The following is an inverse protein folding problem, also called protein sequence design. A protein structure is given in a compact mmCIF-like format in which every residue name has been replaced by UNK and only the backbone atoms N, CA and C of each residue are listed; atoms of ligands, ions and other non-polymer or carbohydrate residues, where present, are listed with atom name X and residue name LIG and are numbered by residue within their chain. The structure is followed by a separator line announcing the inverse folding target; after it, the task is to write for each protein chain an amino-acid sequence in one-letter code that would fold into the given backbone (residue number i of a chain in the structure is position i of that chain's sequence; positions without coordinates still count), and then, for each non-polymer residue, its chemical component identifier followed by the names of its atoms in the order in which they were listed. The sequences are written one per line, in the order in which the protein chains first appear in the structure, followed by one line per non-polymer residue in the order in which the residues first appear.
data_IF_691343656922
#
_entry.id   IF_691343656922
#
_cell.length_a   1.000
_cell.length_b   1.000
_cell.length_c   1.000
_cell.angle_alpha   90.00
_cell.angle_beta   90.00
_cell.angle_gamma   90.00
#
_symmetry.space_group_name_H-M   'P 1'
#
loop_
_entity.id
_entity.type
_entity.pdbx_description
1 polymer ?
#
# COMPACT_ATOMS: atom_id res chain seq x y z
N UNK A 1 -14.49 13.87 -8.55
CA UNK A 1 -13.88 14.95 -7.70
C UNK A 1 -12.90 15.58 -8.53
N UNK A 2 -11.93 17.16 -7.98
CA UNK A 2 -10.96 18.11 -8.54
C UNK A 2 -9.67 16.78 -7.92
N UNK A 3 -8.80 16.74 -8.97
CA UNK A 3 -7.44 15.99 -8.59
C UNK A 3 -7.16 16.20 -7.61
N UNK A 4 -6.61 15.02 -6.77
CA UNK A 4 -5.78 15.10 -5.81
C UNK A 4 -4.54 15.88 -5.88
N UNK A 5 -3.73 16.29 -5.08
CA UNK A 5 -2.23 17.14 -5.65
C UNK A 5 -1.75 15.22 -5.47
N UNK A 6 -0.40 14.69 -6.07
CA UNK A 6 0.15 14.33 -6.51
C UNK A 6 0.86 14.05 -5.26
N UNK A 7 1.73 14.68 -4.71
CA UNK A 7 2.42 15.15 -3.54
C UNK A 7 1.62 14.33 -2.25
N UNK A 8 0.83 14.66 -2.33
CA UNK A 8 -0.57 14.34 -0.94
C UNK A 8 -0.84 12.81 -1.35
N UNK A 9 -1.05 12.30 -2.28
CA UNK A 9 -1.44 11.11 -3.04
C UNK A 9 -0.14 9.89 -2.56
N UNK A 10 0.99 10.51 -3.03
CA UNK A 10 2.45 10.01 -2.40
C UNK A 10 2.45 9.53 -0.97
N UNK A 11 1.98 10.71 -0.17
CA UNK A 11 2.08 10.63 1.38
C UNK A 11 0.37 9.67 1.95
N UNK A 12 -0.19 9.50 1.37
CA UNK A 12 -1.43 8.78 1.45
C UNK A 12 -1.18 7.08 1.27
N UNK A 13 -0.24 6.98 0.17
CA UNK A 13 -0.04 5.91 -0.14
C UNK A 13 1.34 5.31 0.92
N UNK A 14 2.38 6.51 1.43
CA UNK A 14 3.27 5.87 1.86
C UNK A 14 2.69 5.64 3.01
N UNK A 15 1.95 5.60 4.13
CA UNK A 15 1.04 5.38 5.47
C UNK A 15 0.48 4.98 5.32
N UNK A 16 -0.13 4.17 3.67
CA UNK A 16 -1.26 3.43 3.62
C UNK A 16 -0.42 1.82 3.38
N UNK A 17 1.40 1.81 2.82
CA UNK A 17 1.98 0.85 2.63
C UNK A 17 2.54 0.72 4.33
N UNK A 18 2.59 1.74 4.73
CA UNK A 18 3.72 2.12 5.97
C UNK A 18 5.09 1.52 5.89
N UNK A 19 5.58 2.68 4.68
CA UNK A 19 6.89 2.31 3.54
C UNK A 19 6.85 3.59 3.66
N UNK A 20 7.91 4.14 3.78
CA UNK A 20 8.98 5.19 3.70
C UNK A 20 9.62 5.27 2.52
N UNK A 21 10.05 6.34 2.14
CA UNK A 21 11.17 6.81 1.04
C UNK A 21 12.43 6.96 2.25
N UNK A 22 13.40 6.12 1.65
CA UNK A 22 14.59 6.52 2.40
C UNK A 22 15.21 8.17 2.27
N UNK A 23 16.05 8.38 3.42
CA UNK A 23 16.73 9.38 2.95
C UNK A 23 17.01 9.65 1.60
N UNK A 24 17.79 8.42 0.77
CA UNK A 24 18.32 8.96 -0.66
C UNK A 24 17.39 9.11 -1.89
N UNK A 25 15.75 8.99 -1.39
CA UNK A 25 14.86 9.31 -2.43
C UNK A 25 13.59 10.37 -1.82
N UNK A 26 14.17 10.74 -0.62
CA UNK A 26 12.87 11.85 0.03
C UNK A 26 13.21 12.97 -0.51
N UNK A 27 14.16 13.71 -0.89
CA UNK A 27 14.81 14.86 -1.69
C UNK A 27 14.08 14.77 -2.71
N UNK A 28 13.58 13.87 -3.28
CA UNK A 28 13.35 13.72 -4.79
C UNK A 28 11.54 13.47 -4.81
N UNK A 29 10.94 13.17 -3.59
CA UNK A 29 9.44 12.83 -3.19
C UNK A 29 8.90 14.78 -3.25
N UNK A 30 9.83 16.03 -3.01
CA UNK A 30 9.02 17.04 -3.25
C UNK A 30 9.65 18.07 -4.11
N UNK A 31 9.74 16.70 -5.23
CA UNK A 31 9.67 17.39 -6.85
C UNK A 31 8.20 17.35 -7.33
N UNK A 32 7.97 18.87 -8.31
CA UNK A 32 6.56 18.60 -8.63
C UNK A 32 6.39 17.38 -9.91
N UNK A 33 5.56 16.39 -9.74
CA UNK A 33 5.70 15.30 -10.82
C UNK A 33 3.88 16.05 -11.56
N UNK A 34 3.75 15.59 -12.88
CA UNK A 34 2.43 15.61 -14.01
C UNK A 34 1.29 14.71 -12.86
N UNK A 35 1.54 13.46 -12.56
CA UNK A 35 1.18 12.52 -11.84
C UNK A 35 1.38 11.13 -11.35
N UNK A 36 0.90 10.55 -10.74
CA UNK A 36 1.70 9.44 -9.69
C UNK A 36 2.48 8.54 -10.51
N UNK A 37 2.46 8.26 -12.53
CA UNK A 37 3.43 7.18 -13.02
C UNK A 37 4.36 8.07 -12.87
N UNK A 38 4.76 9.15 -13.13
CA UNK A 38 6.10 9.98 -13.16
C UNK A 38 6.79 10.19 -12.24
N UNK A 39 6.24 10.45 -10.66
CA UNK A 39 6.90 10.27 -9.01
C UNK A 39 7.09 8.94 -9.05
N UNK A 40 6.63 7.90 -9.36
CA UNK A 40 7.18 6.24 -9.31
C UNK A 40 8.02 6.18 -10.35
N UNK A 41 8.19 6.46 -11.34
CA UNK A 41 9.14 6.16 -11.98
C UNK A 41 10.40 6.63 -11.89
N UNK A 42 10.54 8.35 -11.27
CA UNK A 42 11.56 8.85 -10.85
C UNK A 42 12.39 8.26 -9.94
N UNK A 43 10.95 7.80 -8.86
CA UNK A 43 11.92 7.30 -7.58
C UNK A 43 11.92 6.05 -7.89
N UNK A 44 11.96 5.33 -8.53
CA UNK A 44 12.51 3.69 -9.30
C UNK A 44 13.67 4.03 -9.98
N UNK A 45 14.27 5.00 -10.97
CA UNK A 45 15.10 5.36 -11.15
C UNK A 45 16.51 5.94 -9.99
N UNK A 46 16.02 6.79 -9.86
CA UNK A 46 17.15 7.56 -8.26
C UNK A 46 17.15 6.42 -7.67
N UNK A 47 16.58 5.04 -7.28
CA UNK A 47 16.39 4.22 -6.47
C UNK A 47 17.35 3.06 -6.45
N UNK A 48 17.35 2.63 -7.79
CA UNK A 48 17.84 1.76 -8.70
C UNK A 48 19.38 2.26 -8.90
N UNK A 49 19.12 3.42 -8.92
CA UNK A 49 21.31 3.96 -9.23
C UNK A 49 21.38 3.68 -7.66
N UNK A 50 20.66 4.09 -6.87
CA UNK A 50 21.20 4.50 -5.42
C UNK A 50 21.84 2.39 -4.91
N UNK A 51 20.80 1.92 -5.51
CA UNK A 51 21.35 0.29 -5.49
C UNK A 51 22.60 -0.01 -5.89
N UNK A 52 22.64 0.03 -7.36
CA UNK A 52 23.69 -0.19 -8.38
C UNK A 52 24.82 0.55 -7.63
N UNK A 53 25.03 1.92 -7.21
CA UNK A 53 26.50 2.22 -6.53
C UNK A 53 26.66 1.45 -4.73
N UNK A 54 25.94 1.05 -4.42
CA UNK A 54 25.55 0.38 -3.24
C UNK A 54 26.12 -1.47 -3.15
N UNK A 55 26.29 -1.75 -4.15
CA UNK A 55 25.65 -3.31 -4.29
C UNK A 55 24.22 -3.48 -4.87
N UNK A 56 24.03 -4.10 -5.60
CA UNK A 56 22.73 -5.20 -5.69
C UNK A 56 22.69 -6.03 -4.88
N UNK A 57 21.72 -6.23 -4.41
CA UNK A 57 21.44 -7.95 -3.54
C UNK A 57 21.68 -8.92 -4.37
N UNK A 58 22.08 -10.04 -3.72
CA UNK A 58 23.26 -11.06 -4.64
C UNK A 58 22.89 -12.02 -3.45
N UNK A 59 22.75 -13.31 -4.04
CA UNK A 59 22.10 -14.12 -3.41
C UNK A 59 22.82 -15.96 -4.31
N UNK A 60 22.71 -16.31 -3.14
CA UNK A 60 23.14 -18.37 -3.84
C UNK A 60 21.97 -18.49 -4.82
N UNK A 61 22.52 -18.91 -5.99
CA UNK A 61 21.47 -19.65 -6.97
C UNK A 61 22.23 -21.31 -7.33
N UNK A 62 21.41 -22.63 -7.26
CA UNK A 62 21.86 -23.20 -7.81
C UNK A 62 22.38 -23.45 -9.12
N UNK A 63 23.59 -23.83 -9.85
CA UNK A 63 23.75 -23.68 -11.26
C UNK A 63 24.35 -25.34 -11.42
N UNK A 64 23.55 -25.74 -12.52
CA UNK A 64 24.04 -27.01 -12.77
C UNK A 64 24.85 -27.19 -14.64
N UNK A 65 26.25 -27.31 -13.85
CA UNK A 65 26.95 -27.24 -14.95
C UNK A 65 28.08 -28.47 -15.45
N UNK A 66 28.34 -28.53 -17.27
CA UNK A 66 29.71 -29.46 -17.17
C UNK A 66 30.77 -29.13 -16.55
N UNK A 67 31.39 -29.36 -15.71
CA UNK A 67 32.64 -28.87 -15.36
C UNK A 67 34.19 -30.14 -15.25
N UNK A 68 35.22 -29.33 -15.78
CA UNK A 68 36.71 -30.56 -15.79
C UNK A 68 37.33 -30.79 -14.32
N UNK A 69 36.38 -30.14 -13.65
CA UNK A 69 36.95 -30.34 -11.92
C UNK A 69 35.71 -30.80 -11.33
N UNK A 70 35.89 -31.38 -10.23
CA UNK A 70 34.41 -31.38 -9.01
C UNK A 70 34.51 -30.33 -8.45
N UNK A 71 33.03 -29.67 -8.49
CA UNK A 71 32.66 -28.39 -8.11
C UNK A 71 31.13 -28.96 -7.39
N UNK A 72 31.48 -28.71 -6.13
CA UNK A 72 30.11 -28.93 -5.65
C UNK A 72 29.40 -30.11 -5.20
N UNK A 73 28.05 -30.40 -5.55
CA UNK A 73 27.77 -32.08 -5.76
C UNK A 73 27.52 -32.67 -7.40
N UNK A 74 27.95 -33.62 -7.35
CA UNK A 74 28.47 -34.17 -8.88
C UNK A 74 27.38 -35.15 -9.27
N UNK A 75 26.35 -34.58 -9.90
CA UNK A 75 25.23 -34.93 -10.82
C UNK A 75 25.27 -36.45 -11.53
N UNK A 76 25.69 -37.93 -10.42
CA UNK A 76 26.34 -38.85 -11.26
C UNK A 76 25.51 -39.54 -12.59
N UNK A 77 24.05 -39.59 -12.48
CA UNK A 77 23.41 -39.79 -13.10
C UNK A 77 23.70 -39.02 -14.41
N UNK A 78 23.56 -37.88 -14.48
CA UNK A 78 23.86 -36.94 -15.90
C UNK A 78 25.49 -37.14 -16.30
N UNK A 79 26.14 -37.00 -15.76
CA UNK A 79 27.62 -37.46 -15.91
C UNK A 79 27.90 -39.01 -16.52
N UNK A 80 27.59 -39.57 -16.26
CA UNK A 80 27.49 -41.10 -16.55
C UNK A 80 26.57 -41.33 -18.03
N UNK A 81 25.40 -40.35 -18.35
CA UNK A 81 24.88 -39.92 -19.53
C UNK A 81 25.86 -39.15 -20.72
N UNK A 82 26.52 -38.43 -20.32
CA UNK A 82 27.15 -37.17 -21.61
C UNK A 82 28.66 -38.14 -21.49
N UNK A 83 29.36 -39.30 -21.08
CA UNK A 83 30.44 -39.26 -20.37
C UNK A 83 30.87 -39.89 -21.81
N UNK A 84 30.29 -40.34 -22.80
CA UNK A 84 30.50 -40.54 -24.01
C UNK A 84 31.15 -39.55 -24.94
N UNK A 85 30.27 -38.32 -24.77
CA UNK A 85 30.45 -37.07 -25.39
C UNK A 85 31.52 -35.98 -25.07
N UNK A 86 31.01 -36.12 -23.18
CA UNK A 86 32.54 -35.08 -22.91
C UNK A 86 33.48 -36.44 -21.75
N UNK A 87 34.38 -37.10 -22.12
CA UNK A 87 34.66 -37.68 -21.51
C UNK A 87 35.60 -37.45 -19.93
N UNK A 88 35.96 -36.40 -20.09
CA UNK A 88 36.34 -35.30 -19.01
C UNK A 88 35.89 -34.72 -18.18
N UNK A 89 34.57 -34.25 -18.01
CA UNK A 89 33.64 -33.02 -17.61
C UNK A 89 32.53 -34.25 -16.44
N UNK A 90 32.40 -33.43 -15.38
CA UNK A 90 31.40 -34.12 -14.92
C UNK A 90 29.99 -33.14 -14.62
N UNK A 91 29.00 -33.41 -14.72
CA UNK A 91 27.56 -32.59 -14.35
C UNK A 91 27.77 -32.67 -13.24
N UNK A 92 27.71 -31.63 -12.80
CA UNK A 92 27.95 -30.77 -11.17
C UNK A 92 26.54 -29.83 -11.09
N UNK A 93 26.37 -29.85 -9.90
CA UNK A 93 25.43 -28.51 -9.08
C UNK A 93 26.27 -28.15 -7.94
N UNK A 94 26.28 -26.84 -7.84
CA UNK A 94 27.02 -25.61 -6.96
C UNK A 94 26.14 -24.16 -6.81
N UNK A 95 26.11 -24.16 -5.58
CA UNK A 95 25.67 -22.51 -5.58
C UNK A 95 27.09 -21.30 -5.88
N UNK A 96 26.23 -20.36 -7.00
CA UNK A 96 27.22 -19.65 -6.80
C UNK A 96 26.22 -18.19 -6.78
N UNK A 97 27.45 -17.19 -6.33
CA UNK A 97 26.76 -15.80 -5.59
C UNK A 97 26.27 -15.32 -6.71
N UNK A 98 24.92 -14.59 -7.11
CA UNK A 98 24.26 -14.05 -8.17
C UNK A 98 23.54 -12.99 -7.61
N UNK A 99 23.77 -11.55 -8.72
CA UNK A 99 22.83 -10.57 -8.81
C UNK A 99 21.45 -10.79 -9.56
N UNK A 100 20.88 -12.41 -9.86
CA UNK A 100 19.90 -12.56 -10.69
C UNK A 100 18.67 -13.46 -9.42
N UNK A 101 18.54 -12.32 -8.59
CA UNK A 101 17.87 -12.53 -7.51
C UNK A 101 16.62 -11.73 -7.36
N UNK A 102 15.16 -12.73 -7.32
CA UNK A 102 14.02 -12.39 -7.65
C UNK A 102 13.97 -10.92 -7.01
N UNK A 103 14.64 -9.92 -6.31
CA UNK A 103 14.04 -8.78 -6.37
C UNK A 103 14.70 -8.03 -7.17
N UNK A 104 15.87 -8.10 -7.69
CA UNK A 104 16.10 -7.29 -8.88
C UNK A 104 15.14 -7.69 -10.59
N UNK A 105 14.93 -9.26 -10.45
CA UNK A 105 13.98 -9.80 -11.54
C UNK A 105 12.99 -8.67 -11.45
N UNK A 106 12.03 -8.48 -10.43
CA UNK A 106 11.31 -7.61 -10.37
C UNK A 106 11.53 -6.40 -10.44
N UNK A 107 12.26 -5.58 -9.89
CA UNK A 107 12.59 -4.73 -10.72
C UNK A 107 13.44 -4.52 -11.74
N UNK A 108 13.91 -5.23 -12.76
CA UNK A 108 14.19 -5.13 -14.20
C UNK A 108 12.58 -5.44 -15.31
N UNK A 109 11.83 -6.16 -14.52
CA UNK A 109 10.69 -6.45 -15.28
C UNK A 109 9.80 -5.55 -14.46
N UNK A 110 9.94 -4.90 -13.58
CA UNK A 110 8.88 -3.26 -13.48
C UNK A 110 9.52 -2.74 -14.81
N UNK A 111 10.96 -1.91 -14.72
CA UNK A 111 10.89 -1.35 -15.55
C UNK A 111 10.95 -1.51 -16.58
N UNK A 112 11.06 -2.43 -17.42
CA UNK A 112 10.76 -2.89 -18.53
C UNK A 112 9.03 -2.71 -18.96
N UNK A 113 8.31 -3.10 -18.09
CA UNK A 113 7.06 -2.79 -18.21
C UNK A 113 6.59 -1.30 -18.49
N UNK A 114 7.42 0.00 -18.11
CA UNK A 114 7.36 1.04 -17.69
C UNK A 114 7.93 1.59 -18.80
N UNK A 115 8.54 1.06 -19.17
CA UNK A 115 9.42 1.17 -20.74
C UNK A 115 8.06 1.21 -22.10
N UNK A 116 6.96 0.37 -21.75
CA UNK A 116 6.25 0.00 -22.78
C UNK A 116 4.64 0.75 -22.41
N UNK A 117 4.34 1.55 -21.74
CA UNK A 117 4.06 2.68 -21.55
C UNK A 117 3.35 3.80 -22.05
N UNK A 118 2.10 4.19 -23.02
CA UNK A 118 2.83 5.25 -23.69
C UNK A 118 2.60 6.66 -23.02
N UNK A 119 2.55 6.81 -22.47
CA UNK A 119 1.91 8.09 -21.67
C UNK A 119 3.19 8.49 -21.08
N UNK A 120 4.04 8.08 -21.15
CA UNK A 120 5.05 7.85 -20.18
C UNK A 120 6.36 8.86 -20.91
N UNK A 121 6.99 9.95 -20.31
CA UNK A 121 7.56 11.24 -21.06
C UNK A 121 8.99 10.86 -21.53
N UNK A 122 9.66 11.37 -23.46
CA UNK A 122 10.68 11.03 -23.52
C UNK A 122 12.04 10.74 -22.67
N UNK A 123 11.99 12.19 -21.75
CA UNK A 123 13.04 12.08 -21.26
C UNK A 123 13.29 10.76 -20.10
N UNK A 124 12.12 10.41 -19.39
CA UNK A 124 11.98 9.61 -18.55
C UNK A 124 11.99 8.42 -18.78
N UNK A 125 11.68 8.54 -20.03
CA UNK A 125 11.72 6.63 -20.86
C UNK A 125 13.49 6.71 -21.67
N UNK A 126 14.20 7.88 -21.52
CA UNK A 126 15.16 7.62 -21.91
C UNK A 126 16.07 7.05 -20.25
N UNK A 127 15.73 8.00 -19.47
CA UNK A 127 16.25 7.52 -18.20
C UNK A 127 16.27 6.08 -17.45
N UNK A 128 14.88 5.72 -17.88
CA UNK A 128 13.96 4.33 -17.50
C UNK A 128 15.29 3.34 -18.15
N UNK A 129 15.77 3.56 -19.86
CA UNK A 129 16.54 2.81 -20.33
C UNK A 129 17.93 2.56 -19.60
N UNK A 130 18.38 3.63 -19.50
CA UNK A 130 19.43 3.60 -18.67
C UNK A 130 19.97 3.19 -17.74
N UNK A 131 18.45 2.97 -16.75
CA UNK A 131 18.95 2.46 -15.45
C UNK A 131 18.16 0.90 -15.91
N UNK A 132 17.78 0.51 -16.87
CA UNK A 132 17.30 -1.26 -17.08
C UNK A 132 18.91 -1.58 -17.60
N UNK A 133 19.63 -1.11 -18.13
CA UNK A 133 20.98 -1.56 -18.50
C UNK A 133 21.77 -1.62 -17.34
N UNK A 134 21.31 -0.78 -15.95
CA UNK A 134 22.18 -1.51 -15.05
C UNK A 134 21.99 -2.95 -14.60
N UNK A 135 20.85 -3.51 -14.56
CA UNK A 135 20.26 -4.85 -14.56
C UNK A 135 20.56 -5.75 -15.55
N UNK A 136 21.78 -5.44 -16.70
CA UNK A 136 21.87 -6.58 -18.00
C UNK A 136 22.10 -7.71 -17.55
N UNK A 137 22.37 -8.09 -16.67
CA UNK A 137 22.95 -9.63 -15.94
C UNK A 137 21.78 -10.16 -15.16
N UNK A 138 20.72 -9.33 -14.74
CA UNK A 138 19.63 -10.56 -14.42
C UNK A 138 18.37 -10.48 -15.69
N UNK A 139 18.38 -12.10 -15.17
CA UNK A 139 16.96 -12.61 -16.35
C UNK A 139 15.74 -11.99 -16.43
N UNK A 140 14.81 -12.01 -16.93
CA UNK A 140 13.67 -11.23 -17.47
C UNK A 140 12.85 -12.20 -17.33
N UNK A 141 11.76 -11.81 -15.78
CA UNK A 141 11.10 -12.58 -15.53
C UNK A 141 9.12 -11.68 -15.74
N UNK A 142 8.21 -12.75 -15.97
CA UNK A 142 6.76 -11.89 -16.03
C UNK A 142 6.46 -11.49 -14.45
N UNK A 143 6.03 -10.46 -14.10
CA UNK A 143 5.19 -9.83 -12.75
C UNK A 143 3.87 -10.53 -12.91
N UNK A 144 4.01 -11.52 -11.65
CA UNK A 144 2.85 -11.70 -10.73
C UNK A 144 2.41 -11.54 -9.80
N UNK A 145 1.25 -11.62 -9.07
CA UNK A 145 1.05 -10.95 -7.53
C UNK A 145 1.74 -12.08 -6.72
N UNK A 146 2.03 -13.55 -7.23
CA UNK A 146 2.59 -14.38 -6.48
C UNK A 146 4.43 -14.11 -6.68
N UNK A 147 4.73 -13.39 -7.66
CA UNK A 147 6.13 -13.02 -7.32
C UNK A 147 6.47 -12.45 -6.31
N UNK A 148 5.72 -11.41 -6.57
CA UNK A 148 5.73 -10.27 -5.42
C UNK A 148 5.26 -10.87 -3.58
N UNK A 149 4.62 -11.77 -3.95
CA UNK A 149 4.71 -13.33 -2.02
C UNK A 149 5.59 -13.41 -1.85
N UNK A 150 6.26 -13.92 -2.64
CA UNK A 150 7.68 -14.99 -2.67
C UNK A 150 8.96 -14.33 -2.31
N UNK A 151 8.73 -13.13 -2.28
CA UNK A 151 10.29 -12.37 -1.95
C UNK A 151 9.67 -12.13 -0.36
N UNK A 152 11.53 -12.45 0.58
CA UNK A 152 11.38 -12.50 1.85
C UNK A 152 12.73 -11.16 1.81
N UNK A 153 12.22 -10.32 2.30
CA UNK A 153 13.12 -9.17 2.70
C UNK A 153 13.99 -9.09 4.27
N UNK A 154 15.01 -8.89 3.70
CA UNK A 154 15.82 -8.82 5.56
C UNK A 154 15.51 -7.21 5.93
N UNK A 155 15.18 -7.29 7.17
CA UNK A 155 15.05 -5.78 7.71
C UNK A 155 16.35 -4.76 7.46
N UNK A 156 17.38 -4.92 7.22
CA UNK A 156 18.13 -4.42 6.63
C UNK A 156 18.05 -3.80 4.97
N UNK A 157 17.21 -4.15 4.47
CA UNK A 157 17.11 -3.78 2.97
C UNK A 157 16.35 -2.70 2.75
N UNK A 158 15.96 -1.91 3.18
CA UNK A 158 14.61 -0.98 3.57
C UNK A 158 14.27 0.08 2.10
N UNK A 159 15.62 0.09 1.60
CA UNK A 159 15.58 0.31 -0.10
C UNK A 159 14.86 -0.36 -1.12
N UNK A 160 15.19 -1.39 -0.87
CA UNK A 160 14.28 -2.73 -1.52
C UNK A 160 13.30 -2.75 -1.58
N UNK A 161 12.38 -2.80 0.29
CA UNK A 161 11.38 -2.99 0.83
C UNK A 161 10.42 -1.87 -0.46
N UNK A 162 11.15 -0.17 -0.27
CA UNK A 162 10.22 0.49 -0.87
C UNK A 162 10.41 0.73 -2.17
N UNK A 163 11.29 0.18 -2.37
CA UNK A 163 11.23 -0.10 -4.24
C UNK A 163 10.33 -0.84 -4.69
N UNK A 164 10.46 -1.82 -3.80
CA UNK A 164 9.61 -3.22 -4.42
C UNK A 164 7.64 -3.09 -4.12
N UNK A 165 7.34 -2.08 -3.31
CA UNK A 165 6.74 -1.73 -2.76
C UNK A 165 5.97 -0.61 -3.97
N UNK A 166 6.30 -0.27 -4.57
CA UNK A 166 6.42 0.69 -5.75
C UNK A 166 6.12 -0.22 -6.84
N UNK A 167 7.03 -1.11 -6.70
CA UNK A 167 6.91 -2.15 -8.58
C UNK A 167 5.76 -2.95 -8.14
N UNK A 168 5.08 -3.04 -7.09
CA UNK A 168 3.80 -3.82 -6.56
C UNK A 168 2.80 -2.74 -6.96
N UNK A 169 2.75 -1.41 -6.61
CA UNK A 169 2.17 -0.44 -6.81
C UNK A 169 1.34 -0.51 -8.04
N UNK A 170 2.66 -0.45 -9.23
CA UNK A 170 3.05 0.02 -10.42
C UNK A 170 2.27 -0.89 -11.04
N UNK A 171 2.84 -2.30 -10.88
CA UNK A 171 1.98 -3.40 -11.32
C UNK A 171 1.01 -3.92 -11.42
N UNK A 172 0.14 -3.45 -9.64
CA UNK A 172 -1.34 -2.65 -9.78
C UNK A 172 -2.04 -2.00 -10.78
N UNK A 173 -1.45 -1.03 -11.07
CA UNK A 173 -1.94 0.23 -11.50
C UNK A 173 -1.66 -0.02 -13.26
N UNK A 174 -0.75 -0.89 -14.04
CA UNK A 174 -0.69 -1.26 -15.57
C UNK A 174 -1.34 -2.45 -15.74
N UNK A 175 -2.54 -1.77 -16.83
CA UNK A 175 -2.86 -2.56 -17.58
C UNK A 175 -2.53 -3.10 -18.83
N UNK A 176 -2.42 -4.00 -19.32
CA UNK A 176 -1.89 -4.95 -20.70
C UNK A 176 -2.76 -4.70 -21.35
N UNK A 177 -2.59 -4.12 -23.44
CA UNK A 177 -3.11 -3.33 -23.96
C UNK A 177 -3.24 -4.93 -24.94
N UNK A 178 -3.69 -4.71 -26.71
CA UNK A 178 -4.35 -5.60 -27.60
C UNK A 178 -2.91 -5.93 -27.78
N UNK A 179 -1.29 -5.19 -28.00
CA UNK A 179 -0.47 -5.18 -28.71
C UNK A 179 0.77 -5.72 -27.42
N UNK A 180 1.48 -7.02 -27.53
CA UNK A 180 2.41 -7.62 -26.42
C UNK A 180 3.36 -6.51 -26.44
N UNK A 181 3.46 -5.96 -24.99
CA UNK A 181 4.51 -5.75 -24.32
C UNK A 181 3.60 -3.93 -24.66
N UNK A 182 2.80 -3.94 -24.46
CA UNK A 182 2.00 -2.31 -24.61
C UNK A 182 1.32 -2.41 -23.11
N UNK A 183 1.67 -0.96 -22.60
CA UNK A 183 0.62 -0.77 -21.08
C UNK A 183 0.35 0.14 -21.18
N UNK A 184 -1.24 0.63 -20.36
CA UNK A 184 -2.11 1.45 -19.84
C UNK A 184 -1.66 1.94 -18.12
N UNK A 185 -1.44 3.18 -18.31
CA UNK A 185 -1.27 3.53 -16.55
C UNK A 185 -2.48 4.01 -16.28
N UNK A 186 -3.30 3.56 -14.76
CA UNK A 186 -4.76 4.03 -14.45
C UNK A 186 -3.65 4.44 -13.22
N UNK A 187 -4.17 6.09 -13.47
CA UNK A 187 -3.94 6.52 -12.16
C UNK A 187 -5.14 6.01 -10.70
N UNK A 188 -4.31 6.12 -9.77
CA UNK A 188 -5.03 5.36 -8.42
C UNK A 188 -6.29 6.10 -8.02
N UNK A 189 -6.16 7.32 -7.87
CA UNK A 189 -7.62 8.49 -7.65
C UNK A 189 -8.63 8.20 -8.21
N UNK A 190 -8.76 7.63 -9.71
CA UNK A 190 -9.41 7.31 -10.43
C UNK A 190 -10.09 5.77 -9.99
N UNK A 191 -9.36 4.94 -9.21
CA UNK A 191 -10.50 3.69 -8.83
C UNK A 191 -10.93 4.45 -7.64
N UNK A 192 -12.22 4.09 -7.00
CA UNK A 192 -12.95 4.38 -5.97
C UNK A 192 -12.65 3.70 -4.61
N UNK A 193 -12.44 2.26 -5.43
CA UNK A 193 -12.52 1.00 -4.36
C UNK A 193 -10.83 1.02 -3.98
N UNK A 194 -10.07 1.40 -4.54
CA UNK A 194 -8.36 1.35 -4.71
C UNK A 194 -8.30 2.38 -3.43
N UNK A 195 -8.61 3.52 -3.77
CA UNK A 195 -8.64 4.99 -3.14
C UNK A 195 -9.25 4.81 -1.56
N UNK A 196 -10.26 4.19 -1.45
CA UNK A 196 -11.20 3.56 -0.12
C UNK A 196 -10.12 2.69 0.49
N UNK A 197 -9.30 2.10 0.46
CA UNK A 197 -8.59 1.15 1.18
C UNK A 197 -7.06 1.71 1.20
N UNK A 198 -6.45 2.91 0.27
CA UNK A 198 -5.98 3.47 0.79
C UNK A 198 -6.29 4.30 1.94
N UNK A 199 -7.07 4.92 1.64
CA UNK A 199 -7.55 6.03 2.39
C UNK A 199 -7.75 5.76 4.18
N UNK A 200 -8.53 4.52 4.26
CA UNK A 200 -8.98 3.72 5.29
C UNK A 200 -7.15 2.97 5.82
N UNK A 201 -6.55 3.08 4.71
CA UNK A 201 -5.16 2.45 5.66
C UNK A 201 -4.19 3.32 6.11
N UNK A 202 -4.39 4.89 5.29
CA UNK A 202 -3.67 6.29 5.70
C UNK A 202 -4.03 6.27 7.05
N UNK A 203 -5.32 6.60 6.96
CA UNK A 203 -6.23 7.17 8.56
C UNK A 203 -5.74 6.36 9.97
N UNK A 204 -5.45 4.62 9.44
CA UNK A 204 -5.38 3.73 10.58
C UNK A 204 -3.71 3.73 10.79
N UNK A 205 -3.01 4.19 9.95
CA UNK A 205 -1.23 4.07 10.15
C UNK A 205 -1.30 5.17 10.69
N UNK A 206 -1.78 6.29 9.92
CA UNK A 206 -1.54 7.84 10.61
C UNK A 206 -1.31 7.68 11.88
N UNK A 207 -3.04 7.52 12.30
CA UNK A 207 -2.92 7.69 14.01
C UNK A 207 -2.26 6.33 14.32
N UNK A 208 -1.57 5.51 14.20
CA UNK A 208 -0.70 4.80 15.08
C UNK A 208 0.70 5.15 15.24
N UNK A 209 0.97 5.86 14.47
CA UNK A 209 2.32 6.50 14.29
C UNK A 209 2.64 7.79 14.86
N UNK A 210 1.52 8.89 14.43
CA UNK A 210 1.66 10.21 15.00
C UNK A 210 1.18 10.62 16.07
N UNK A 211 0.30 9.81 16.96
CA UNK A 211 0.23 9.92 18.38
C UNK A 211 0.38 8.80 19.11
N UNK A 212 0.90 9.19 20.68
CA UNK A 212 1.01 8.19 21.25
C UNK A 212 -0.62 8.02 22.81
N UNK A 213 -0.90 8.74 22.02
CA UNK A 213 -2.40 8.94 23.54
C UNK A 213 -2.86 7.25 23.57
N UNK A 214 -3.35 7.19 22.02
CA UNK A 214 -4.10 5.97 22.15
C UNK A 214 -3.56 4.78 21.27
N UNK A 215 -3.73 3.84 21.96
CA UNK A 215 -3.42 2.32 20.99
C UNK A 215 -4.71 2.75 19.90
N UNK A 216 -3.80 2.12 19.20
CA UNK A 216 -4.63 2.11 17.52
C UNK A 216 -4.62 0.80 16.83
N UNK A 217 -5.94 0.48 16.03
CA UNK A 217 -5.81 -0.96 15.35
C UNK A 217 -7.40 -0.83 14.86
N UNK A 218 -6.98 -1.95 13.21
CA UNK A 218 -8.25 -2.02 13.22
C UNK A 218 -9.02 -3.26 13.98
N UNK A 219 -10.20 -2.86 14.34
CA UNK A 219 -10.67 -4.25 15.61
C UNK A 219 -11.86 -4.98 14.79
N UNK A 220 -11.81 -6.39 15.14
CA UNK A 220 -13.13 -7.37 14.79
C UNK A 220 -13.93 -7.20 16.01
N UNK A 221 -15.12 -7.06 15.79
CA UNK A 221 -16.18 -7.07 17.25
C UNK A 221 -17.03 -8.13 16.95
N UNK A 222 -16.84 -8.95 17.82
CA UNK A 222 -18.73 -10.16 17.56
C UNK A 222 -19.47 -8.89 18.06
N UNK A 223 -20.67 -9.02 17.26
CA UNK A 223 -22.30 -8.71 17.73
C UNK A 223 -22.65 -9.11 18.93
N UNK A 224 -23.29 -7.97 19.98
CA UNK A 224 -23.77 -8.34 20.55
C UNK A 224 -24.87 -8.80 20.47
N UNK A 225 -25.38 -10.34 20.05
CA UNK A 225 -26.63 -10.94 19.76
C UNK A 225 -26.90 -12.04 20.25
N UNK A 226 -28.11 -12.49 20.69
CA UNK A 226 -28.53 -14.10 20.68
C UNK A 226 -29.28 -14.70 19.79
N UNK A 227 -28.77 -15.82 19.62
CA UNK A 227 -29.78 -16.38 17.87
C UNK A 227 -31.28 -16.84 18.57
N UNK A 228 -32.27 -16.60 17.64
CA UNK A 228 -33.54 -17.13 18.51
C UNK A 228 -33.51 -18.88 18.63
N UNK A 229 -32.71 -19.01 17.41
CA UNK A 229 -32.56 -21.08 17.75
C UNK A 229 -30.60 -21.34 16.60
N UNK A 230 -30.81 -22.19 17.11
CA UNK A 230 -29.36 -22.85 16.62
C UNK A 230 -28.21 -21.88 16.47
N UNK A 231 -26.92 -22.46 15.82
CA UNK A 231 -25.78 -21.69 16.00
C UNK A 231 -25.69 -20.56 14.53
N UNK A 232 -26.64 -19.67 14.01
CA UNK A 232 -26.86 -19.12 13.24
C UNK A 232 -26.24 -17.89 12.85
N UNK A 233 -25.32 -17.42 14.21
CA UNK A 233 -24.39 -16.47 14.54
C UNK A 233 -23.05 -16.32 13.22
N UNK A 234 -23.02 -16.95 12.18
CA UNK A 234 -21.99 -16.81 11.08
C UNK A 234 -23.24 -15.99 9.85
N UNK A 235 -24.02 -16.09 10.38
CA UNK A 235 -25.00 -15.42 9.04
C UNK A 235 -24.96 -13.53 9.31
N UNK A 236 -24.42 -13.31 10.14
CA UNK A 236 -24.59 -11.78 10.72
C UNK A 236 -23.40 -11.46 9.93
N UNK A 237 -23.13 -10.06 9.85
CA UNK A 237 -21.89 -9.23 8.69
C UNK A 237 -20.95 -8.62 9.94
N UNK A 238 -19.61 -9.26 9.27
CA UNK A 238 -17.89 -8.87 9.88
C UNK A 238 -18.57 -7.23 10.31
N UNK A 239 -18.33 -6.81 11.91
CA UNK A 239 -17.93 -5.77 12.23
C UNK A 239 -16.45 -5.35 12.71
N UNK A 240 -15.64 -4.70 10.83
CA UNK A 240 -14.43 -4.28 11.16
C UNK A 240 -14.21 -2.71 11.03
N UNK A 241 -14.02 -2.54 12.32
CA UNK A 241 -14.24 -0.95 12.12
C UNK A 241 -12.47 -0.55 11.47
N UNK A 242 -12.63 0.68 10.44
CA UNK A 242 -11.51 1.18 9.68
C UNK A 242 -10.56 1.64 10.84
N UNK A 243 -10.37 2.56 11.89
CA UNK A 243 -9.51 2.61 12.83
C UNK A 243 -10.23 2.67 14.11
N UNK A 244 -9.83 1.91 15.21
CA UNK A 244 -10.02 1.84 16.59
C UNK A 244 -9.23 2.74 17.34
N UNK A 245 -9.09 3.57 18.46
CA UNK A 245 -8.22 4.30 19.21
C UNK A 245 -8.89 4.79 20.62
N UNK A 246 -7.87 3.30 21.37
CA UNK A 246 -8.37 2.77 22.66
C UNK A 246 -7.15 3.79 23.84
N UNK A 247 -7.96 3.89 24.90
CA UNK A 247 -7.06 4.68 25.86
C UNK A 247 -7.22 3.94 27.43
N UNK A 248 -7.04 4.88 28.12
CA UNK A 248 -8.02 4.29 29.62
C UNK A 248 -8.73 5.02 29.65
N UNK A 249 -9.29 6.07 29.24
CA UNK A 249 -10.02 7.57 29.37
C UNK A 249 -10.87 7.69 28.09
N UNK A 250 -10.80 7.34 26.81
CA UNK A 250 -11.42 7.47 25.96
C UNK A 250 -11.31 6.42 24.90
N UNK A 251 -12.56 5.96 24.37
CA UNK A 251 -12.76 5.28 22.92
C UNK A 251 -13.32 6.00 21.85
N UNK A 252 -12.28 5.72 20.81
CA UNK A 252 -12.67 6.37 19.75
C UNK A 252 -12.72 5.37 18.49
N UNK A 253 -14.06 5.20 17.38
CA UNK A 253 -13.92 4.59 16.49
C UNK A 253 -14.25 5.75 15.00
N UNK A 254 -13.09 5.50 14.34
CA UNK A 254 -12.98 6.49 13.28
C UNK A 254 -13.71 5.40 11.83
N UNK A 255 -14.72 5.80 11.30
CA UNK A 255 -15.22 5.08 9.76
C UNK A 255 -14.67 6.07 8.96
N UNK A 256 -13.97 5.67 7.56
CA UNK A 256 -13.91 6.54 6.82
C UNK A 256 -15.15 5.70 5.72
N UNK A 257 -14.94 7.23 4.66
CA UNK A 257 -15.65 7.01 3.37
C UNK A 257 -15.04 7.86 2.34
N UNK A 258 -14.63 7.37 1.07
CA UNK A 258 -14.31 7.88 0.26
C UNK A 258 -15.84 7.41 -0.72
N UNK A 259 -15.73 8.85 -1.30
CA UNK A 259 -17.38 8.86 -1.85
C UNK A 259 -17.17 10.40 -2.49
N UNK A 260 -17.85 10.65 -4.40
CA UNK A 260 -17.70 11.73 -4.94
C UNK A 260 -18.52 12.48 -4.32
N UNK A 261 -20.08 11.99 -3.83
CA UNK A 261 -21.44 12.96 -2.68
C UNK A 261 -20.98 12.82 -2.03
N UNK A 262 -20.70 13.74 -1.06
CA UNK A 262 -21.14 13.87 0.68
C UNK A 262 -22.45 14.21 1.04
N UNK A 263 -23.25 14.41 0.38
CA UNK A 263 -24.42 15.10 0.60
C UNK A 263 -25.10 14.37 -0.56
N UNK A 264 -26.57 13.52 -0.49
CA UNK A 264 -27.96 13.25 -1.07
C UNK A 264 -28.66 15.02 -1.12
N UNK A 265 -29.27 15.39 -2.18
CA UNK A 265 -30.24 15.98 -2.20
C UNK A 265 -31.75 15.65 -2.56
N UNK A 266 -32.51 15.82 -1.17
CA UNK A 266 -33.70 15.68 -1.76
C UNK A 266 -34.57 16.54 -1.03
N UNK A 267 -35.57 17.06 -2.28
CA UNK A 267 -36.54 18.26 -2.29
C UNK A 267 -35.18 19.45 -1.81
N UNK A 268 -34.38 19.95 -2.31
CA UNK A 268 -33.07 21.09 -1.85
C UNK A 268 -33.02 21.12 -0.75
N UNK A 269 -32.88 20.09 0.16
CA UNK A 269 -32.06 20.12 1.49
C UNK A 269 -30.35 19.09 0.98
N UNK A 270 -29.74 19.43 1.62
CA UNK A 270 -28.39 18.68 1.15
C UNK A 270 -28.30 18.19 2.50
N UNK A 271 -28.63 16.54 2.21
CA UNK A 271 -28.40 15.69 3.77
C UNK A 271 -27.11 14.59 3.47
N UNK A 272 -25.86 14.24 4.66
CA UNK A 272 -25.92 13.08 4.75
C UNK A 272 -26.49 12.27 4.43
N UNK A 273 -25.02 10.94 3.60
CA UNK A 273 -25.49 9.79 3.57
C UNK A 273 -26.26 8.92 5.15
N UNK A 274 -27.04 8.78 5.13
CA UNK A 274 -27.58 7.73 6.03
C UNK A 274 -26.99 6.50 6.39
N UNK A 275 -26.58 5.68 5.28
CA UNK A 275 -25.78 4.43 5.12
C UNK A 275 -24.62 4.53 6.35
N UNK A 276 -23.92 5.85 6.07
CA UNK A 276 -22.61 5.41 6.96
C UNK A 276 -22.51 5.98 7.93
N UNK A 277 -23.34 6.70 8.24
CA UNK A 277 -23.96 6.86 9.66
C UNK A 277 -24.47 5.90 10.75
N UNK A 278 -25.42 4.82 9.79
CA UNK A 278 -25.79 3.52 10.67
C UNK A 278 -24.86 3.13 10.81
N UNK A 279 -23.57 2.86 9.95
CA UNK A 279 -22.44 1.63 9.93
C UNK A 279 -21.56 1.75 11.10
N UNK A 280 -21.76 3.71 11.41
CA UNK A 280 -20.62 3.85 12.58
C UNK A 280 -21.62 3.74 13.88
N UNK A 281 -22.70 4.24 13.86
CA UNK A 281 -23.83 4.01 14.89
C UNK A 281 -23.88 2.55 15.65
N UNK A 282 -23.57 1.63 14.52
CA UNK A 282 -23.90 -0.24 14.49
C UNK A 282 -22.62 -0.50 15.47
N UNK A 283 -21.06 -0.14 15.25
CA UNK A 283 -19.97 -0.21 16.01
C UNK A 283 -20.45 0.49 17.54
N UNK A 284 -20.54 1.78 18.08
CA UNK A 284 -20.86 2.54 19.11
C UNK A 284 -22.10 1.88 20.48
N UNK A 285 -23.39 1.20 19.49
CA UNK A 285 -24.39 0.49 19.75
C UNK A 285 -23.60 -0.77 20.23
N UNK A 286 -23.06 -1.89 19.96
CA UNK A 286 -22.47 -2.33 20.21
C UNK A 286 -21.52 -2.75 21.27
N UNK A 287 -20.63 -1.47 21.34
CA UNK A 287 -19.63 -1.25 22.35
C UNK A 287 -20.33 -0.55 23.88
N UNK A 288 -21.78 -0.11 23.36
CA UNK A 288 -22.28 0.21 24.85
C UNK A 288 -22.56 -1.03 25.77
N UNK A 289 -22.56 -2.16 25.45
CA UNK A 289 -22.42 -3.57 26.21
C UNK A 289 -21.86 -4.11 26.85
N UNK A 290 -20.46 -3.19 26.31
CA UNK A 290 -19.17 -3.45 27.66
C UNK A 290 -19.21 -2.75 28.29
N UNK A 291 -19.95 -3.22 29.72
CA UNK A 291 -20.02 -2.24 30.74
C UNK A 291 -19.64 -1.55 30.78
N UNK A 292 -18.22 -1.41 30.91
CA UNK A 292 -17.49 -0.48 31.62
C UNK A 292 -16.91 0.47 30.58
N UNK A 293 -16.82 2.22 31.09
CA UNK A 293 -15.80 3.34 30.58
C UNK A 293 -14.51 2.62 30.09
N UNK A 294 -14.18 3.14 29.48
CA UNK A 294 -14.28 4.40 28.14
C UNK A 294 -15.69 3.92 27.05
N UNK A 295 -15.68 2.12 26.80
CA UNK A 295 -16.50 1.60 25.46
C UNK A 295 -17.74 2.39 25.63
N UNK A 296 -18.21 2.24 26.88
CA UNK A 296 -19.89 2.40 27.00
C UNK A 296 -19.95 4.17 26.68
N UNK A 297 -19.13 4.71 26.15
CA UNK A 297 -19.33 5.96 26.61
C UNK A 297 -18.81 6.60 24.87
N UNK A 298 -18.19 5.73 24.12
CA UNK A 298 -17.16 5.76 22.73
C UNK A 298 -17.62 7.17 22.05
N UNK A 299 -16.80 7.59 21.54
CA UNK A 299 -17.18 8.51 20.32
C UNK A 299 -16.96 8.10 18.86
N UNK A 300 -17.64 8.88 17.73
CA UNK A 300 -17.74 7.96 16.47
C UNK A 300 -17.04 9.02 15.51
N UNK A 301 -16.12 8.59 14.73
CA UNK A 301 -15.81 10.35 14.01
C UNK A 301 -16.18 9.47 12.45
N UNK A 302 -16.96 10.20 11.66
CA UNK A 302 -17.52 10.08 10.11
C UNK A 302 -16.32 10.84 9.10
N UNK A 303 -15.39 10.19 8.80
CA UNK A 303 -14.32 10.77 8.03
C UNK A 303 -14.49 10.81 7.01
N UNK A 304 -14.41 11.83 5.46
CA UNK A 304 -14.63 12.23 4.12
C UNK A 304 -13.13 13.06 3.75
N UNK A 305 -12.07 11.96 2.65
CA UNK A 305 -11.74 12.86 2.21
C UNK A 305 -12.58 13.85 1.13
N UNK A 306 -11.44 15.04 0.64
CA UNK A 306 -12.34 16.06 -0.02
C UNK A 306 -11.70 16.59 -0.67
N UNK A 307 -11.56 17.40 -2.01
CA UNK A 307 -10.71 18.81 -1.99
C UNK A 307 -11.44 19.86 -2.35
N UNK A 308 -10.94 21.04 -1.56
CA UNK A 308 -11.44 22.33 -1.51
C UNK A 308 -12.99 22.23 -0.92
N UNK A 309 -13.62 21.11 -0.20
CA UNK A 309 -14.31 21.20 0.62
C UNK A 309 -14.57 21.03 2.05
N UNK A 310 -14.96 22.15 3.00
CA UNK A 310 -15.00 21.79 4.41
C UNK A 310 -16.30 21.76 5.26
N UNK A 311 -16.51 20.59 6.01
CA UNK A 311 -17.02 20.46 7.15
C UNK A 311 -16.65 19.62 8.31
N UNK A 312 -17.20 20.03 9.48
CA UNK A 312 -16.93 19.94 11.15
C UNK A 312 -18.18 20.13 11.57
N UNK A 313 -19.12 18.89 12.00
CA UNK A 313 -19.93 18.98 12.38
C UNK A 313 -20.00 17.90 13.71
N UNK A 314 -20.82 17.91 14.72
CA UNK A 314 -20.73 16.79 16.11
C UNK A 314 -22.36 16.87 16.09
N UNK A 315 -22.57 15.77 16.36
CA UNK A 315 -23.79 15.68 17.21
C UNK A 315 -23.69 14.73 18.44
N UNK A 316 -24.88 14.83 19.43
CA UNK A 316 -24.94 13.69 20.51
C UNK A 316 -26.42 12.99 19.43
N UNK A 317 -26.11 11.23 19.29
CA UNK A 317 -26.36 10.43 18.93
C UNK A 317 -26.76 9.67 19.72
N UNK A 318 -27.83 8.97 20.61
CA UNK A 318 -27.67 7.47 21.19
C UNK A 318 -27.15 8.03 22.27
N UNK A 319 -26.68 8.88 23.00
CA UNK A 319 -25.45 9.10 24.26
C UNK A 319 -24.23 9.35 23.65
N UNK A 320 -23.88 8.84 22.26
CA UNK A 320 -22.70 9.03 21.74
C UNK A 320 -22.26 10.65 21.32
N UNK A 321 -21.35 10.69 21.29
CA UNK A 321 -20.85 12.15 20.59
C UNK A 321 -20.47 11.68 19.26
N UNK A 322 -20.86 12.30 18.09
CA UNK A 322 -20.52 11.92 16.46
C UNK A 322 -19.66 13.04 15.90
N UNK A 323 -18.96 13.07 15.52
CA UNK A 323 -17.86 13.88 14.65
C UNK A 323 -18.37 13.54 13.04
N UNK A 324 -18.88 14.66 12.36
CA UNK A 324 -18.43 13.72 11.16
C UNK A 324 -18.23 15.33 10.22
N UNK A 325 -16.88 14.97 9.66
CA UNK A 325 -15.98 15.82 9.31
C UNK A 325 -15.09 15.55 7.83
N UNK A 326 -14.72 16.54 7.11
CA UNK A 326 -13.72 16.05 5.79
C UNK A 326 -12.39 16.57 6.15
N UNK A 327 -11.60 15.89 5.35
CA UNK A 327 -10.35 16.01 5.13
C UNK A 327 -9.51 16.40 3.78
N UNK A 328 -9.61 17.90 3.65
CA UNK A 328 -8.85 18.93 2.44
C UNK A 328 -7.57 18.00 1.90
N UNK A 329 -7.92 17.11 1.24
CA UNK A 329 -6.87 16.93 0.28
C UNK A 329 -5.66 17.60 -0.34
N UNK A 330 -6.60 18.58 -1.01
CA UNK A 330 -5.68 20.16 -1.78
C UNK A 330 -4.64 20.55 -0.56
N UNK A 331 -5.06 20.18 0.64
CA UNK A 331 -3.72 21.52 1.45
C UNK A 331 -2.27 20.73 1.62
N UNK A 332 -1.53 21.67 1.89
CA UNK A 332 0.25 21.42 2.19
C UNK A 332 -0.16 20.18 2.86
N UNK A 333 0.89 19.18 2.89
CA UNK A 333 1.19 18.31 3.69
C UNK A 333 0.64 18.33 5.06
N UNK A 334 1.41 19.27 5.75
CA UNK A 334 1.30 19.80 7.02
C UNK A 334 0.18 20.00 7.48
N UNK A 335 -0.49 20.36 6.73
CA UNK A 335 -1.87 21.61 7.35
C UNK A 335 -2.58 20.14 7.09
N UNK A 336 -2.51 19.19 6.83
CA UNK A 336 -3.28 17.40 6.46
C UNK A 336 -3.11 16.93 7.63
N UNK A 337 -1.68 17.02 8.05
CA UNK A 337 -1.14 16.40 9.26
C UNK A 337 -2.21 16.80 10.68
N UNK A 338 -2.07 18.43 10.66
CA UNK A 338 -3.16 18.89 11.13
C UNK A 338 -4.62 18.36 11.67
N UNK A 339 -4.96 18.65 10.51
CA UNK A 339 -6.51 18.47 10.83
C UNK A 339 -6.55 17.06 10.95
N UNK A 340 -5.71 16.08 10.72
CA UNK A 340 -5.73 14.93 11.46
C UNK A 340 -5.49 14.65 12.75
N UNK A 341 -4.90 15.64 13.39
CA UNK A 341 -4.49 15.46 14.85
C UNK A 341 -5.52 15.95 15.55
N UNK A 342 -5.85 16.88 14.86
CA UNK A 342 -7.43 17.66 15.59
C UNK A 342 -8.76 16.81 15.84
N UNK A 343 -8.59 15.67 14.74
CA UNK A 343 -9.76 14.83 15.46
C UNK A 343 -9.91 14.35 16.14
N UNK A 344 -8.77 13.93 16.77
CA UNK A 344 -8.73 12.86 18.37
C UNK A 344 -8.64 14.26 19.10
N UNK A 345 -8.50 14.88 19.04
CA UNK A 345 -8.99 16.05 20.28
C UNK A 345 -10.57 16.49 20.83
N UNK A 346 -10.80 16.15 22.40
CA UNK A 346 -11.77 16.78 22.69
C UNK A 346 -12.32 17.65 22.37
N UNK A 347 -14.01 17.48 21.72
CA UNK A 347 -15.09 18.15 20.99
C UNK A 347 -15.18 18.75 22.67
N UNK A 348 -14.95 20.12 22.10
CA UNK A 348 -15.31 21.55 23.28
C UNK A 348 -16.81 21.75 23.21
N UNK A 349 -17.24 21.73 24.20
CA UNK A 349 -19.16 21.79 24.67
C UNK A 349 -19.44 22.98 24.97
#
# INVERSE_FOLDING_TARGET
MPSIPVANIYYLLCYAWNEFAPRQIERHAAEEFPDTLHLFSRQLIIGLQSLHRRGLETGYIAVEESTSTPRGRILIASSIRTMTMQPKRLYCTFDEMSADVQTNQILKATLNRLLGVHELEPSVRRELRQASALLRDVHDVELSARLFHAVRLHQNNRLYSFLLTICRFLFECMEAQDRPGQYRFREVDRDEKRMRRVFERFVLNFFARRQKAFKVKSERMDWFASAAEGSDQNLLPEMATDASLRSSRRTIIVECKYTEKLFHSRFGAEKLRSEHLYQLCSYLRNLEHNAAAPDRIAEGILLYPTVGRVLDVAYRLHGHWVRIRTLDLNLPWTAIENQMLELIEPLRG
#
